data_IF_794635711282
#
_entry.id   IF_794635711282
#
_cell.length_a   1.000
_cell.length_b   1.000
_cell.length_c   1.000
_cell.angle_alpha   90.00
_cell.angle_beta   90.00
_cell.angle_gamma   90.00
#
_symmetry.space_group_name_H-M   'P 1'
#
loop_
_entity.id
_entity.type
_entity.pdbx_description
1 polymer ?
#
# COMPACT_ATOMS: atom_id res chain seq x y z
N UNK A 1 -11.70 2.41 -7.60
CA UNK A 1 -10.11 2.15 -6.78
C UNK A 1 -9.74 3.52 -6.52
N UNK A 2 -8.83 3.56 -5.54
CA UNK A 2 -8.06 4.72 -5.68
C UNK A 2 -6.74 4.45 -5.41
N UNK A 3 -5.90 4.59 -6.03
CA UNK A 3 -4.29 4.22 -6.30
C UNK A 3 -3.54 5.52 -5.27
N UNK A 4 -2.54 5.39 -4.55
CA UNK A 4 -1.59 6.71 -3.52
C UNK A 4 -0.41 6.25 -3.74
N UNK A 5 0.29 6.95 -4.09
CA UNK A 5 2.06 6.59 -4.38
C UNK A 5 2.59 7.86 -3.31
N UNK A 6 3.83 7.83 -3.00
CA UNK A 6 4.73 8.98 -3.06
C UNK A 6 4.73 8.92 -1.70
N UNK A 7 4.41 10.03 -1.39
CA UNK A 7 3.94 10.28 0.16
C UNK A 7 2.33 10.69 0.70
N UNK A 8 1.68 10.51 1.44
CA UNK A 8 0.26 10.45 2.44
C UNK A 8 0.96 11.49 3.69
N UNK A 9 1.16 12.96 3.25
CA UNK A 9 0.94 13.97 4.35
C UNK A 9 0.97 15.11 3.95
N UNK A 10 0.53 15.68 4.84
CA UNK A 10 -0.18 17.49 4.51
C UNK A 10 -1.71 17.38 3.66
N UNK A 11 -1.23 18.01 2.65
CA UNK A 11 -1.84 18.31 1.54
C UNK A 11 -2.91 16.95 0.87
N UNK A 12 -1.76 15.96 0.41
CA UNK A 12 -2.02 14.69 0.06
C UNK A 12 -3.00 13.69 0.89
N UNK A 13 -3.49 14.18 2.23
CA UNK A 13 -4.04 13.72 3.16
C UNK A 13 -5.66 14.35 2.75
N UNK A 14 -5.68 15.50 2.68
CA UNK A 14 -7.25 16.04 2.25
C UNK A 14 -7.49 15.70 0.66
N UNK A 15 -6.43 16.20 -0.06
CA UNK A 15 -6.95 15.04 -1.78
C UNK A 15 -7.36 13.89 -1.44
N UNK A 16 -6.71 12.71 -1.23
CA UNK A 16 -7.36 11.25 -1.01
C UNK A 16 -8.49 11.38 -0.28
N UNK A 17 -8.42 12.40 0.66
CA UNK A 17 -9.90 12.32 1.63
C UNK A 17 -11.13 12.85 0.69
N UNK A 18 -11.23 13.83 -0.19
CA UNK A 18 -12.26 14.61 -1.66
C UNK A 18 -12.15 13.39 -2.33
N UNK A 19 -11.17 12.70 -2.90
CA UNK A 19 -11.61 11.56 -3.97
C UNK A 19 -12.17 10.80 -2.98
N UNK A 20 -11.43 9.94 -2.27
CA UNK A 20 -12.51 9.06 -1.21
C UNK A 20 -14.03 9.39 -1.21
N UNK A 21 -14.78 10.28 -0.66
CA UNK A 21 -15.88 10.78 -0.24
C UNK A 21 -16.68 11.21 -1.66
N UNK A 22 -15.79 11.43 -2.96
CA UNK A 22 -16.48 11.93 -3.99
C UNK A 22 -17.12 9.94 -4.65
N UNK A 23 -15.85 8.93 -4.64
CA UNK A 23 -16.31 7.99 -4.82
C UNK A 23 -17.09 7.31 -4.49
N UNK A 24 -17.22 7.66 -2.84
CA UNK A 24 -18.37 6.76 -1.83
C UNK A 24 -19.67 7.36 -2.30
N UNK A 25 -19.84 9.02 -2.81
CA UNK A 25 -21.15 9.42 -2.91
C UNK A 25 -21.68 9.02 -4.38
N UNK A 26 -20.76 8.56 -5.53
CA UNK A 26 -20.95 7.75 -6.38
C UNK A 26 -21.71 6.63 -6.20
N UNK A 27 -21.16 5.60 -5.40
CA UNK A 27 -21.56 4.41 -5.56
C UNK A 27 -21.69 4.20 -4.04
N UNK A 28 -22.49 4.42 -3.66
CA UNK A 28 -22.89 3.81 -1.62
C UNK A 28 -22.82 2.91 -1.48
N UNK A 29 -22.69 2.08 -2.23
CA UNK A 29 -23.06 0.32 -1.82
C UNK A 29 -21.62 -0.24 -2.81
N UNK A 30 -20.45 0.37 -3.01
CA UNK A 30 -19.80 -0.20 -3.59
C UNK A 30 -18.36 -0.60 -2.58
N UNK A 31 -17.39 -1.92 -2.45
CA UNK A 31 -16.47 -2.02 -1.89
C UNK A 31 -15.16 -1.12 -2.52
N UNK A 32 -15.09 -0.08 -1.75
CA UNK A 32 -14.24 1.55 -2.22
C UNK A 32 -12.58 0.81 -1.74
N UNK A 33 -11.91 0.34 -2.83
CA UNK A 33 -10.21 -0.26 -2.38
C UNK A 33 -9.27 0.97 -2.34
N UNK A 34 -8.88 1.61 -1.48
CA UNK A 34 -7.77 2.53 -1.59
C UNK A 34 -6.13 1.44 -1.27
N UNK A 35 -5.36 1.68 -2.53
CA UNK A 35 -4.31 0.98 -2.63
C UNK A 35 -3.06 1.28 -2.66
N UNK A 36 -2.41 1.53 -1.50
CA UNK A 36 -1.20 1.34 -1.15
C UNK A 36 0.57 1.25 -1.76
N UNK A 37 0.60 1.78 -3.25
CA UNK A 37 1.81 0.94 -3.73
C UNK A 37 2.72 1.30 -3.92
N UNK A 38 2.95 2.73 -4.03
CA UNK A 38 4.61 3.21 -3.63
C UNK A 38 4.68 4.54 -2.80
N UNK A 39 4.17 4.12 -1.60
CA UNK A 39 4.38 4.71 -0.64
C UNK A 39 5.74 4.54 0.50
N UNK A 40 6.11 5.92 0.50
CA UNK A 40 7.27 5.76 1.21
C UNK A 40 7.12 6.66 2.33
N UNK A 41 5.93 7.41 2.69
CA UNK A 41 5.42 8.16 4.05
C UNK A 41 4.39 8.06 4.68
N UNK A 42 4.17 8.15 5.32
CA UNK A 42 2.83 8.45 6.00
C UNK A 42 2.49 9.26 7.35
N UNK A 43 1.83 11.01 7.24
CA UNK A 43 2.09 11.00 8.54
C UNK A 43 0.67 10.64 9.41
N UNK A 44 0.45 11.65 10.69
CA UNK A 44 -0.34 10.85 11.58
C UNK A 44 -1.91 11.24 10.99
N UNK A 45 -2.07 12.07 10.57
CA UNK A 45 -2.97 12.72 9.52
C UNK A 45 -3.69 11.54 8.24
N UNK A 46 -2.65 11.46 7.83
CA UNK A 46 -2.61 10.28 6.90
C UNK A 46 -3.38 9.18 7.41
N UNK A 47 -2.90 8.61 8.61
CA UNK A 47 -3.23 7.23 9.55
C UNK A 47 -4.30 7.08 9.84
N UNK A 48 -4.87 8.81 10.55
CA UNK A 48 -6.01 8.86 11.09
C UNK A 48 -7.32 8.68 9.58
N UNK A 49 -7.22 9.65 8.64
CA UNK A 49 -7.69 9.57 7.39
C UNK A 49 -7.98 8.20 7.00
N UNK A 50 -6.71 7.17 7.01
CA UNK A 50 -6.97 5.66 6.78
C UNK A 50 -7.69 5.19 7.56
N UNK A 51 -7.58 5.37 8.63
CA UNK A 51 -8.15 4.38 9.99
C UNK A 51 -9.95 5.03 9.41
N UNK A 52 -10.30 6.07 9.47
CA UNK A 52 -11.30 6.82 9.17
C UNK A 52 -12.00 6.15 7.70
N UNK A 53 -11.46 5.63 6.36
CA UNK A 53 -11.83 5.08 5.53
C UNK A 53 -12.44 3.47 5.62
N UNK A 54 -11.03 3.04 7.02
CA UNK A 54 -11.18 1.43 6.48
C UNK A 54 -12.84 1.41 7.82
N UNK A 55 -13.15 2.49 8.65
CA UNK A 55 -14.12 2.21 9.23
C UNK A 55 -15.16 2.41 8.76
N UNK A 56 -15.28 2.94 7.57
CA UNK A 56 -16.63 3.44 6.59
C UNK A 56 -16.53 2.07 5.92
N UNK A 57 -16.00 1.45 5.93
CA UNK A 57 -16.27 0.28 5.05
C UNK A 57 -15.16 -0.29 3.83
N UNK A 58 -14.55 0.90 4.00
CA UNK A 58 -13.43 0.79 2.42
C UNK A 58 -12.42 -0.32 2.92
N UNK A 59 -11.79 -0.90 1.72
CA UNK A 59 -10.64 -1.93 2.31
C UNK A 59 -9.26 -1.10 1.98
N UNK A 60 -8.10 -1.24 2.78
CA UNK A 60 -6.69 -0.97 2.49
C UNK A 60 -5.85 -2.37 1.63
N UNK A 61 -5.88 -2.00 0.60
CA UNK A 61 -4.18 -2.44 0.34
C UNK A 61 -3.08 -2.13 -0.08
N UNK A 62 -1.73 -2.51 0.50
CA UNK A 62 -0.34 -2.16 -0.08
C UNK A 62 0.39 -3.11 0.21
N UNK A 63 1.68 -2.16 -0.41
CA UNK A 63 3.18 -3.79 -0.85
C UNK A 63 4.14 -2.57 0.30
N UNK A 64 5.11 -3.59 1.10
CA UNK A 64 5.85 -3.29 1.34
C UNK A 64 5.77 -3.21 2.95
N UNK A 65 6.99 -3.33 4.09
CA UNK A 65 6.48 -3.31 5.65
C UNK A 65 6.22 -2.73 6.09
N UNK A 66 6.28 -0.78 5.78
CA UNK A 66 5.65 -0.14 6.80
C UNK A 66 4.51 0.03 5.87
N UNK A 67 3.67 0.13 4.96
CA UNK A 67 2.17 0.15 4.38
C UNK A 67 1.61 -0.82 4.93
N UNK A 68 2.41 -2.36 5.01
CA UNK A 68 0.96 -3.25 5.56
C UNK A 68 1.34 -3.05 7.00
N UNK A 69 2.33 -2.53 7.64
CA UNK A 69 2.45 -2.34 9.44
C UNK A 69 1.25 -1.42 9.39
N UNK A 70 1.22 -0.39 9.07
CA UNK A 70 0.03 0.73 8.86
C UNK A 70 -1.07 0.54 8.91
N UNK A 71 -1.52 -0.83 7.75
CA UNK A 71 -2.99 -1.33 7.49
C UNK A 71 -2.92 -2.14 8.70
N UNK A 72 -2.33 -3.46 9.10
CA UNK A 72 -2.10 -4.22 10.35
C UNK A 72 -2.55 -3.31 11.55
N UNK A 73 -1.97 -1.96 11.85
CA UNK A 73 -2.80 -1.43 13.41
C UNK A 73 -3.90 -1.19 12.89
N UNK A 74 -4.25 -0.50 11.99
CA UNK A 74 -5.36 0.23 11.42
C UNK A 74 -6.69 -1.08 11.85
N UNK A 75 -6.76 -1.82 11.14
CA UNK A 75 -6.98 -3.33 11.19
C UNK A 75 -7.02 -3.82 13.03
N UNK A 76 -6.12 -3.46 13.90
CA UNK A 76 -6.31 -3.98 14.90
C UNK A 76 -5.41 -5.70 14.45
N UNK A 77 -5.02 -6.08 13.84
CA UNK A 77 -4.40 -7.08 13.75
C UNK A 77 -2.98 -6.95 13.99
N UNK A 78 -2.20 -8.32 14.72
CA UNK A 78 -0.85 -8.46 15.40
C UNK A 78 -0.23 -8.50 14.01
N UNK A 79 1.17 -7.47 13.50
CA UNK A 79 1.84 -7.85 12.52
C UNK A 79 2.65 -8.89 12.94
N UNK A 80 3.20 -9.93 12.23
CA UNK A 80 3.93 -11.26 12.60
C UNK A 80 5.00 -10.09 12.19
N UNK A 81 5.90 -10.28 12.97
CA UNK A 81 7.64 -9.79 12.74
C UNK A 81 8.48 -10.12 12.00
N UNK A 82 8.06 -12.05 11.33
CA UNK A 82 8.68 -12.26 9.92
C UNK A 82 7.68 -12.01 8.96
N UNK A 83 7.86 -10.88 8.29
CA UNK A 83 8.61 -11.55 6.95
C UNK A 83 8.43 -10.24 6.08
N UNK A 84 9.62 -10.16 5.77
CA UNK A 84 10.57 -9.11 5.16
C UNK A 84 11.22 -9.51 3.92
N UNK A 85 10.70 -10.97 3.58
CA UNK A 85 11.07 -11.11 2.25
C UNK A 85 9.98 -11.02 1.15
N UNK A 86 10.35 -10.40 0.10
CA UNK A 86 9.61 -10.23 -0.64
C UNK A 86 9.90 -8.53 -2.53
N UNK A 87 11.58 -8.65 -2.66
CA UNK A 87 11.80 -7.67 -3.12
C UNK A 87 13.05 -8.15 -3.37
N UNK A 88 13.24 -9.61 -3.94
CA UNK A 88 14.21 -10.19 -4.97
C UNK A 88 14.36 -11.39 -6.00
N UNK A 89 13.79 -11.14 -7.05
CA UNK A 89 13.43 -11.76 -8.57
C UNK A 89 14.18 -10.99 -9.53
N UNK A 90 15.12 -9.93 -9.40
CA UNK A 90 15.83 -9.68 -11.13
C UNK A 90 17.29 -11.03 -10.52
N UNK A 91 16.60 -11.87 -11.81
CA UNK A 91 17.62 -13.41 -11.56
C UNK A 91 18.85 -13.09 -12.24
N UNK A 92 19.94 -12.99 -11.63
CA UNK A 92 21.51 -12.31 -12.03
C UNK A 92 21.41 -13.93 -12.47
N UNK A 93 21.43 -14.27 -13.96
CA UNK A 93 21.82 -14.97 -15.11
C UNK A 93 23.07 -14.87 -15.08
N UNK A 94 23.75 -15.80 -13.94
CA UNK A 94 25.16 -15.36 -14.04
C UNK A 94 25.61 -17.14 -15.13
N UNK A 95 27.04 -16.17 -16.10
CA UNK A 95 27.76 -16.58 -17.64
C UNK A 95 28.23 -18.17 -16.51
N UNK A 96 28.21 -19.09 -17.41
CA UNK A 96 29.09 -20.56 -17.65
C UNK A 96 29.27 -20.76 -18.91
N UNK A 97 30.23 -20.77 -19.57
CA UNK A 97 31.53 -21.40 -19.10
C UNK A 97 31.65 -22.61 -19.98
N UNK A 98 33.21 -22.59 -21.13
CA UNK A 98 33.69 -23.57 -21.78
C UNK A 98 33.37 -24.67 -22.55
N UNK A 99 33.39 -24.52 -23.77
CA UNK A 99 32.81 -25.45 -24.61
C UNK A 99 34.21 -25.63 -25.56
N UNK A 100 35.36 -26.35 -25.42
CA UNK A 100 36.37 -26.79 -26.31
C UNK A 100 36.09 -27.93 -27.27
N UNK A 101 36.48 -27.32 -28.81
CA UNK A 101 37.04 -28.22 -30.10
C UNK A 101 36.67 -27.81 -31.41
N UNK A 102 37.56 -27.58 -31.97
CA UNK A 102 38.89 -28.80 -32.32
C UNK A 102 39.69 -28.24 -33.17
#
# INVERSE_FOLDING_TARGET
MLEVEGRLAGPWVEELERSWEAERQKAPSADIIVRLSSVSFIDEAGKELLTKIFRAGAKLEGSGCMVRAVIARIMGAVFPAHDCEGESREIIAAQSGGGQGE
#
